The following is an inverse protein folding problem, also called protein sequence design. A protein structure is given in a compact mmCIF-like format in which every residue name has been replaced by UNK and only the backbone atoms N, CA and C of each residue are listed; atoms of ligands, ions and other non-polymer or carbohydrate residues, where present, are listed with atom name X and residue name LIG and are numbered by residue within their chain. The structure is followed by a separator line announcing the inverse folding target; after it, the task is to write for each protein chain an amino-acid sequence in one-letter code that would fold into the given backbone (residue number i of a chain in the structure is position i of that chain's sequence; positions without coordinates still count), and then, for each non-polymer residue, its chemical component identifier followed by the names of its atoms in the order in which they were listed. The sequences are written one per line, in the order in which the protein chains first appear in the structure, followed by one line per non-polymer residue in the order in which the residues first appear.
data_IF_953304095927
#
_entry.id   IF_953304095927
#
_cell.length_a   1.000
_cell.length_b   1.000
_cell.length_c   1.000
_cell.angle_alpha   90.00
_cell.angle_beta   90.00
_cell.angle_gamma   90.00
#
_symmetry.space_group_name_H-M   'P 1'
#
loop_
_entity.id
_entity.type
_entity.pdbx_description
1 polymer ?
#
# COMPACT_ATOMS: atom_id res chain seq x y z
N UNK A 1 -32.86 -69.73 10.91
CA UNK A 1 -33.26 -68.10 11.51
C UNK A 1 -31.43 -67.51 11.26
N UNK A 2 -31.52 -66.40 10.13
CA UNK A 2 -30.50 -65.81 9.92
C UNK A 2 -31.24 -64.06 10.40
N UNK A 3 -30.43 -63.55 11.41
CA UNK A 3 -31.26 -61.72 11.71
C UNK A 3 -30.46 -61.29 11.18
N UNK A 4 -30.89 -60.77 9.51
CA UNK A 4 -30.70 -59.42 8.87
C UNK A 4 -30.51 -58.12 9.87
N UNK A 5 -29.31 -57.81 10.26
CA UNK A 5 -28.89 -56.53 10.56
C UNK A 5 -28.84 -55.76 9.64
N UNK A 6 -30.04 -55.20 9.82
CA UNK A 6 -30.46 -53.31 8.65
C UNK A 6 -29.52 -52.71 9.19
N UNK A 7 -28.34 -52.33 8.93
CA UNK A 7 -27.54 -51.35 9.35
C UNK A 7 -28.60 -49.93 8.60
N UNK A 8 -28.68 -48.77 9.97
CA UNK A 8 -29.72 -47.75 9.80
C UNK A 8 -28.52 -46.31 8.53
N UNK A 9 -28.55 -46.94 7.27
CA UNK A 9 -27.80 -46.14 6.27
C UNK A 9 -28.20 -44.57 6.41
N UNK A 10 -29.42 -44.30 7.01
CA UNK A 10 -29.67 -42.58 6.97
C UNK A 10 -28.82 -42.19 7.43
N UNK A 11 -28.21 -42.25 8.62
CA UNK A 11 -27.21 -41.78 9.58
C UNK A 11 -25.91 -41.42 9.06
N UNK A 12 -25.68 -42.44 8.15
CA UNK A 12 -23.91 -42.63 7.69
C UNK A 12 -24.16 -41.43 6.31
N UNK A 13 -24.62 -41.49 5.50
CA UNK A 13 -25.28 -40.10 4.80
C UNK A 13 -24.49 -38.46 5.20
N UNK A 14 -25.01 -38.65 5.90
CA UNK A 14 -24.87 -37.04 6.76
C UNK A 14 -23.37 -37.08 7.43
N UNK A 15 -23.10 -37.84 7.57
CA UNK A 15 -21.99 -38.49 8.73
C UNK A 15 -20.51 -38.29 7.25
N UNK A 16 -21.25 -38.83 6.14
CA UNK A 16 -20.22 -39.24 5.00
C UNK A 16 -20.11 -37.96 4.47
N UNK A 17 -20.97 -37.21 4.22
CA UNK A 17 -21.36 -35.78 3.78
C UNK A 17 -19.97 -34.78 4.26
N UNK A 18 -20.35 -34.59 5.74
CA UNK A 18 -19.06 -33.82 6.42
C UNK A 18 -17.48 -34.23 6.28
N UNK A 19 -17.71 -35.49 5.79
CA UNK A 19 -16.02 -36.09 5.74
C UNK A 19 -15.44 -35.62 4.14
N UNK A 20 -16.08 -35.08 3.43
CA UNK A 20 -15.20 -34.51 2.21
C UNK A 20 -15.54 -33.43 1.96
N UNK A 21 -15.02 -32.55 2.68
CA UNK A 21 -14.56 -31.27 2.51
C UNK A 21 -13.05 -30.96 2.57
N UNK A 22 -12.54 -30.38 1.40
CA UNK A 22 -11.15 -29.86 1.61
C UNK A 22 -10.54 -28.96 2.42
N UNK A 23 -9.63 -28.70 3.04
CA UNK A 23 -9.19 -28.31 3.94
C UNK A 23 -9.40 -26.60 3.78
N UNK A 24 -9.58 -26.22 2.43
CA UNK A 24 -9.95 -24.65 2.02
C UNK A 24 -11.48 -24.64 2.14
N UNK A 25 -12.17 -26.00 1.99
CA UNK A 25 -13.85 -25.80 2.20
C UNK A 25 -13.86 -25.49 3.75
N UNK A 26 -12.90 -26.18 4.33
CA UNK A 26 -13.53 -25.76 5.40
C UNK A 26 -13.09 -24.67 6.38
N UNK A 27 -12.01 -24.26 5.78
CA UNK A 27 -11.57 -22.88 6.14
C UNK A 27 -12.46 -21.95 5.31
N UNK A 28 -13.09 -21.80 4.63
CA UNK A 28 -14.34 -21.01 3.88
C UNK A 28 -15.18 -20.99 4.82
N UNK A 29 -16.28 -21.97 5.30
CA UNK A 29 -16.68 -22.12 6.24
C UNK A 29 -16.39 -21.10 7.23
N UNK A 30 -15.39 -21.64 8.03
CA UNK A 30 -14.77 -20.92 9.35
C UNK A 30 -14.56 -19.24 9.08
N UNK A 31 -14.47 -18.46 8.14
CA UNK A 31 -14.15 -16.98 7.45
C UNK A 31 -15.75 -16.95 7.44
N UNK A 32 -16.43 -17.84 6.98
CA UNK A 32 -18.14 -17.42 7.00
C UNK A 32 -18.59 -17.40 7.80
N UNK A 33 -18.33 -17.83 9.00
CA UNK A 33 -19.39 -18.05 10.29
C UNK A 33 -18.37 -16.66 11.11
N UNK A 34 -17.07 -16.30 10.84
CA UNK A 34 -16.51 -15.54 11.31
C UNK A 34 -16.69 -13.71 11.02
N UNK A 35 -17.17 -13.53 9.68
CA UNK A 35 -17.48 -12.57 9.37
C UNK A 35 -18.98 -12.90 9.81
N UNK A 36 -19.67 -13.35 9.72
CA UNK A 36 -21.04 -12.70 10.24
C UNK A 36 -21.29 -12.76 11.48
N UNK A 37 -20.57 -13.67 12.48
CA UNK A 37 -19.96 -13.19 14.06
C UNK A 37 -19.87 -11.96 14.16
N UNK A 38 -18.83 -11.02 13.10
CA UNK A 38 -18.46 -9.91 13.36
C UNK A 38 -19.18 -8.86 12.35
N UNK A 39 -20.07 -9.11 12.19
CA UNK A 39 -21.35 -8.25 10.36
C UNK A 39 -21.73 -7.22 11.02
N UNK A 40 -22.26 -7.07 12.38
CA UNK A 40 -22.20 -5.90 13.05
C UNK A 40 -21.65 -4.76 13.43
N UNK A 41 -20.37 -5.28 13.54
CA UNK A 41 -18.92 -4.58 13.40
C UNK A 41 -18.79 -3.62 12.62
N UNK A 42 -18.42 -4.87 11.55
CA UNK A 42 -18.38 -4.28 10.04
C UNK A 42 -19.16 -3.26 9.49
N UNK A 43 -20.89 -3.91 9.88
CA UNK A 43 -21.67 -2.94 9.14
C UNK A 43 -21.62 -1.51 9.58
N UNK A 44 -21.18 -1.19 11.14
CA UNK A 44 -20.74 0.28 11.37
C UNK A 44 -19.87 0.63 11.50
N UNK A 45 -18.58 0.22 10.49
CA UNK A 45 -17.60 0.79 10.02
C UNK A 45 -17.96 1.18 8.68
N UNK A 46 -18.72 0.26 7.65
CA UNK A 46 -18.56 0.68 6.34
C UNK A 46 -18.88 1.76 6.08
N UNK A 47 -18.70 2.70 4.67
CA UNK A 47 -19.19 3.41 4.39
C UNK A 47 -20.24 3.52 3.55
N UNK A 48 -21.07 5.01 3.11
CA UNK A 48 -22.46 4.57 2.41
C UNK A 48 -22.13 4.20 0.65
N UNK A 49 -21.48 3.50 0.46
CA UNK A 49 -20.91 3.54 -1.22
C UNK A 49 -20.24 2.02 -0.91
N UNK A 50 -20.28 1.49 -0.26
CA UNK A 50 -20.08 -0.19 -0.04
C UNK A 50 -21.25 -0.87 1.22
N UNK A 51 -20.93 -2.04 1.20
CA UNK A 51 -21.79 -2.91 1.57
C UNK A 51 -21.51 -3.76 2.35
N UNK A 52 -21.51 -4.66 3.59
CA UNK A 52 -20.89 -5.44 3.84
C UNK A 52 -20.87 -7.13 3.47
N UNK A 53 -21.73 -7.22 2.48
CA UNK A 53 -22.33 -8.16 2.72
C UNK A 53 -21.41 -8.76 1.32
N UNK A 54 -21.27 -7.47 0.28
CA UNK A 54 -20.13 -6.88 -1.17
C UNK A 54 -19.02 -7.62 -0.22
N UNK A 55 -18.84 -6.90 1.06
CA UNK A 55 -16.95 -6.57 1.59
C UNK A 55 -16.44 -8.41 1.76
N UNK A 56 -17.62 -9.00 2.58
CA UNK A 56 -17.33 -10.66 3.14
C UNK A 56 -17.12 -11.26 1.51
N UNK A 57 -17.99 -11.43 0.49
CA UNK A 57 -17.83 -11.83 -0.61
C UNK A 57 -16.49 -11.41 -1.75
N UNK A 58 -15.89 -10.49 -1.56
CA UNK A 58 -14.93 -9.90 -2.21
C UNK A 58 -13.54 -10.48 -1.11
N UNK A 59 -13.52 -10.36 0.31
CA UNK A 59 -12.97 -11.52 0.95
C UNK A 59 -12.41 -13.24 0.86
N UNK A 60 -14.00 -13.79 0.45
CA UNK A 60 -13.99 -14.84 -0.12
C UNK A 60 -13.29 -15.31 -1.23
N UNK A 61 -13.71 -14.47 -2.24
CA UNK A 61 -12.82 -14.18 -3.57
C UNK A 61 -11.60 -14.07 -3.69
N UNK A 62 -10.89 -13.32 -3.00
CA UNK A 62 -9.56 -13.22 -2.47
C UNK A 62 -8.81 -14.11 -2.15
N UNK A 63 -9.45 -15.14 -0.77
CA UNK A 63 -8.77 -16.48 -0.42
C UNK A 63 -9.07 -17.46 -1.23
N UNK A 64 -10.05 -17.45 -2.12
CA UNK A 64 -10.24 -18.75 -3.55
C UNK A 64 -8.93 -18.14 -4.30
N UNK A 65 -8.20 -16.94 -4.14
CA UNK A 65 -7.57 -16.60 -5.53
C UNK A 65 -5.89 -17.22 -5.38
N UNK A 66 -5.93 -16.78 -3.51
CA UNK A 66 -4.44 -16.71 -2.57
C UNK A 66 -4.60 -17.74 -1.81
N UNK A 67 -4.21 -18.97 -2.45
CA UNK A 67 -4.83 -20.30 -0.89
C UNK A 67 -3.67 -20.09 -0.02
N UNK A 68 -2.71 -19.04 0.18
CA UNK A 68 -2.04 -18.87 1.38
C UNK A 68 -2.93 -18.50 2.25
N UNK A 69 -3.65 -17.19 2.23
CA UNK A 69 -4.72 -17.00 2.59
C UNK A 69 -5.31 -18.04 3.55
N UNK A 70 -5.23 -19.31 3.01
CA UNK A 70 -6.53 -20.18 3.58
C UNK A 70 -5.38 -20.66 5.24
N UNK A 71 -3.85 -20.52 4.88
CA UNK A 71 -3.12 -21.31 6.16
C UNK A 71 -3.38 -19.40 7.48
N UNK A 72 -4.03 -18.92 7.08
CA UNK A 72 -3.45 -17.27 7.63
C UNK A 72 -4.94 -17.59 8.94
N UNK A 73 -4.36 -17.14 10.00
CA UNK A 73 -5.28 -17.05 11.46
C UNK A 73 -6.48 -16.12 10.99
N UNK A 74 -7.62 -17.20 11.22
CA UNK A 74 -9.11 -16.78 11.00
C UNK A 74 -9.23 -15.10 11.80
N UNK A 75 -8.95 -14.44 12.70
CA UNK A 75 -9.14 -13.32 13.47
C UNK A 75 -7.95 -12.55 12.32
N UNK A 76 -6.81 -12.42 12.11
CA UNK A 76 -6.14 -11.88 11.23
C UNK A 76 -6.91 -11.41 9.81
N UNK A 77 -7.62 -12.81 9.41
CA UNK A 77 -8.48 -12.44 7.96
C UNK A 77 -9.24 -10.84 8.66
N UNK A 78 -10.14 -11.47 9.26
CA UNK A 78 -11.25 -10.82 9.91
C UNK A 78 -10.90 -9.08 10.20
N UNK A 79 -9.82 -8.73 11.21
CA UNK A 79 -9.25 -7.90 10.95
C UNK A 79 -8.92 -6.98 9.58
N UNK A 80 -8.29 -7.72 8.57
CA UNK A 80 -7.96 -6.82 7.42
C UNK A 80 -9.40 -6.62 6.89
N UNK A 81 -10.61 -7.46 6.95
CA UNK A 81 -11.74 -6.79 6.62
C UNK A 81 -12.24 -5.83 7.05
N UNK A 82 -11.88 -5.21 9.02
CA UNK A 82 -12.47 -4.08 9.22
C UNK A 82 -11.38 -2.80 8.66
N UNK A 83 -9.87 -3.32 8.34
CA UNK A 83 -9.28 -1.79 7.72
C UNK A 83 -10.39 -1.89 6.61
N UNK A 84 -10.79 -2.66 5.24
CA UNK A 84 -11.07 -2.68 4.21
C UNK A 84 -11.99 -1.67 4.60
N UNK A 85 -13.23 -2.49 5.42
CA UNK A 85 -14.46 -1.32 5.79
C UNK A 85 -14.13 0.12 5.95
N UNK A 86 -13.27 -0.25 7.49
CA UNK A 86 -13.25 1.64 7.67
C UNK A 86 -12.30 2.69 6.46
N UNK A 87 -11.75 2.32 5.66
CA UNK A 87 -11.30 2.83 4.53
C UNK A 87 -12.31 2.99 3.42
N UNK A 88 -13.41 2.14 3.40
CA UNK A 88 -14.33 2.37 1.88
C UNK A 88 -13.11 1.74 1.02
N UNK A 89 -12.08 0.66 0.95
CA UNK A 89 -11.47 0.14 0.14
C UNK A 89 -11.93 -1.35 0.22
N UNK A 90 -11.86 -1.71 -1.04
CA UNK A 90 -12.49 -3.31 -1.28
C UNK A 90 -10.97 -3.91 -1.67
N UNK A 91 -10.48 -4.87 -1.17
CA UNK A 91 -9.32 -5.82 -2.14
C UNK A 91 -9.72 -6.75 -3.29
N UNK A 92 -9.04 -6.11 -4.54
CA UNK A 92 -9.48 -6.19 -5.60
C UNK A 92 -7.82 -6.26 -6.54
N UNK A 93 -8.31 -6.68 -7.60
CA UNK A 93 -7.31 -6.90 -9.17
C UNK A 93 -6.50 -5.62 -9.56
N UNK A 94 -7.55 -4.56 -9.76
CA UNK A 94 -7.40 -2.97 -9.85
C UNK A 94 -6.20 -2.29 -9.08
N UNK A 95 -6.14 -2.73 -7.86
CA UNK A 95 -4.81 -2.37 -6.87
C UNK A 95 -5.42 -1.22 -6.23
N UNK A 96 -6.56 -1.42 -5.78
CA UNK A 96 -6.76 -0.33 -4.56
C UNK A 96 -6.50 -0.86 -3.08
N UNK A 97 -7.06 -2.53 -3.01
CA UNK A 97 -6.30 -2.68 -1.48
C UNK A 97 -5.85 -4.48 -2.01
N UNK A 98 -4.88 -4.91 -1.17
CA UNK A 98 -4.43 -6.33 -1.06
C UNK A 98 -4.60 -6.98 0.41
N UNK A 99 -5.00 -8.21 0.13
CA UNK A 99 -5.01 -8.75 1.60
C UNK A 99 -3.83 -9.75 1.17
N UNK A 100 -2.41 -9.56 2.07
CA UNK A 100 -0.90 -10.25 1.98
C UNK A 100 -0.94 -11.34 3.09
N UNK A 101 -0.65 -12.75 2.72
CA UNK A 101 -0.60 -13.62 3.97
C UNK A 101 1.17 -12.90 4.11
N UNK A 102 1.65 -12.72 5.71
CA UNK A 102 2.93 -12.83 6.02
C UNK A 102 2.90 -13.55 7.40
N UNK A 103 4.19 -13.66 7.32
CA UNK A 103 5.20 -14.89 8.16
C UNK A 103 5.44 -14.01 9.54
N UNK A 104 4.86 -14.00 10.56
CA UNK A 104 5.10 -13.07 11.64
C UNK A 104 6.11 -13.72 12.25
N UNK A 105 7.42 -13.04 13.30
CA UNK A 105 8.17 -13.46 14.14
C UNK A 105 7.66 -14.74 15.09
N UNK A 106 6.94 -15.45 15.39
CA UNK A 106 6.17 -16.32 16.07
C UNK A 106 5.86 -17.55 15.02
N UNK A 107 5.89 -17.58 13.54
CA UNK A 107 6.01 -18.51 12.58
C UNK A 107 4.82 -18.70 12.13
N UNK A 108 3.30 -17.77 12.46
CA UNK A 108 2.12 -17.55 12.26
C UNK A 108 2.49 -16.77 10.70
N UNK A 109 1.28 -17.67 9.96
CA UNK A 109 1.08 -16.54 8.67
C UNK A 109 -0.34 -15.77 9.14
N UNK A 110 -0.11 -14.26 8.81
CA UNK A 110 -1.34 -13.53 9.18
C UNK A 110 -1.84 -12.84 8.01
N UNK A 111 -2.92 -12.69 8.19
CA UNK A 111 -3.76 -11.69 7.10
C UNK A 111 -3.37 -10.38 7.08
N UNK A 112 -2.49 -9.72 6.32
CA UNK A 112 -2.18 -7.92 6.45
C UNK A 112 -3.45 -7.33 5.05
N UNK A 113 -3.20 -6.50 5.99
CA UNK A 113 -4.25 -5.29 4.63
C UNK A 113 -3.44 -4.31 4.64
N UNK A 114 -2.99 -3.98 2.88
CA UNK A 114 -2.10 -3.48 2.57
C UNK A 114 -2.64 -2.30 1.68
N UNK A 115 -2.76 -1.78 1.69
CA UNK A 115 -3.22 -0.32 0.19
C UNK A 115 -2.48 -0.51 -0.36
N UNK A 116 -2.82 -0.26 -1.81
CA UNK A 116 -2.10 -0.24 -3.46
C UNK A 116 -2.00 0.88 -3.06
N UNK A 117 -1.00 2.04 -4.03
CA UNK A 117 -0.76 3.46 -4.12
C UNK A 117 -2.41 3.43 -4.97
N UNK A 118 -3.18 3.45 -6.10
CA UNK A 118 -4.18 3.66 -6.41
C UNK A 118 -5.42 3.78 -5.43
N UNK A 119 -5.20 2.70 -4.12
CA UNK A 119 -6.61 3.22 -2.99
C UNK A 119 -6.16 4.44 -2.18
N UNK A 120 -4.48 4.96 -2.27
CA UNK A 120 -3.93 5.61 -1.87
C UNK A 120 -4.09 7.16 -2.40
N UNK A 121 -4.46 6.93 -3.53
CA UNK A 121 -5.18 8.49 -4.71
C UNK A 121 -6.10 8.08 -4.59
N UNK A 122 -6.91 7.56 -4.54
CA UNK A 122 -8.67 7.47 -4.13
C UNK A 122 -8.88 7.82 -2.97
N UNK A 123 -8.37 7.82 -1.98
CA UNK A 123 -8.17 8.57 -0.36
C UNK A 123 -8.20 9.79 -0.40
N UNK A 124 -6.99 9.86 -1.16
CA UNK A 124 -6.32 11.30 -0.98
C UNK A 124 -7.24 12.14 -2.09
N UNK A 125 -8.01 11.68 -3.41
CA UNK A 125 -9.08 12.53 -3.69
C UNK A 125 -10.22 12.69 -2.84
N UNK A 126 -10.81 11.84 -2.06
CA UNK A 126 -11.60 11.80 -0.69
C UNK A 126 -12.06 12.88 -0.22
N UNK A 127 -10.94 14.22 0.45
CA UNK A 127 -10.76 14.67 0.95
C UNK A 127 -10.99 16.21 0.29
N UNK A 128 -10.88 15.84 -0.98
CA UNK A 128 -11.76 17.22 -1.73
C UNK A 128 -11.02 18.16 -1.93
N UNK A 129 -9.50 18.74 -1.23
CA UNK A 129 -8.95 19.68 -1.45
C UNK A 129 -7.87 19.53 -3.00
N UNK A 130 -8.15 18.62 -3.39
CA UNK A 130 -6.82 17.67 -4.18
C UNK A 130 -7.84 17.72 -5.53
N UNK A 131 -7.14 18.68 -6.73
CA UNK A 131 -7.71 18.75 -7.88
C UNK A 131 -7.22 17.28 -8.58
N UNK A 132 -5.98 17.23 -8.44
CA UNK A 132 -5.61 15.78 -9.64
C UNK A 132 -4.16 15.48 -8.94
N UNK A 133 -4.17 14.30 -8.72
CA UNK A 133 -3.37 13.15 -8.30
C UNK A 133 -2.71 12.40 -8.89
N UNK A 134 -1.72 11.95 -9.25
CA UNK A 134 -1.18 10.84 -9.97
C UNK A 134 0.28 10.23 -9.88
N UNK A 135 1.11 9.22 -10.01
CA UNK A 135 1.46 8.46 -9.90
C UNK A 135 2.53 7.61 -10.99
N UNK A 136 3.67 8.23 -11.14
CA UNK A 136 4.21 7.74 -12.80
C UNK A 136 5.03 7.00 -12.75
N UNK A 137 5.89 6.19 -13.44
CA UNK A 137 7.72 5.74 -13.47
C UNK A 137 7.63 6.53 -14.69
N UNK A 138 8.78 6.55 -14.85
CA UNK A 138 9.39 7.22 -15.78
C UNK A 138 10.87 6.41 -15.96
N UNK A 139 10.88 5.95 -17.44
CA UNK A 139 12.29 5.16 -18.21
C UNK A 139 13.03 6.24 -18.56
N UNK A 140 14.57 5.28 -18.82
CA UNK A 140 15.72 5.24 -19.42
C UNK A 140 15.72 6.73 -20.07
N UNK A 141 14.70 6.75 -21.58
CA UNK A 141 14.70 7.36 -22.86
C UNK A 141 13.57 8.46 -22.18
N UNK A 142 12.53 8.32 -21.75
CA UNK A 142 12.00 9.47 -21.13
C UNK A 142 12.31 11.02 -21.41
N UNK A 143 11.37 12.15 -21.78
CA UNK A 143 12.12 13.17 -21.29
C UNK A 143 11.57 13.65 -20.52
N UNK A 144 12.32 13.79 -19.04
CA UNK A 144 12.39 13.91 -17.81
C UNK A 144 12.80 15.33 -17.00
N UNK A 145 12.26 16.20 -16.42
CA UNK A 145 13.03 17.34 -15.99
C UNK A 145 11.98 17.51 -14.86
N UNK A 146 12.59 18.28 -13.88
CA UNK A 146 12.16 18.82 -12.37
C UNK A 146 12.89 19.80 -12.19
N UNK A 147 12.62 20.66 -11.11
CA UNK A 147 13.02 21.84 -10.86
C UNK A 147 12.31 21.83 -9.32
N UNK A 148 13.28 21.60 -8.27
CA UNK A 148 12.68 21.84 -6.77
C UNK A 148 13.13 23.30 -6.54
N UNK A 149 12.73 23.79 -5.26
CA UNK A 149 12.60 25.61 -4.30
C UNK A 149 11.67 26.18 -4.39
N UNK A 150 11.27 27.46 -4.49
CA UNK A 150 10.12 27.98 -4.85
C UNK A 150 9.36 27.70 -5.90
N UNK A 151 10.06 27.50 -7.15
CA UNK A 151 9.11 27.50 -8.72
C UNK A 151 9.64 26.04 -8.90
N UNK A 152 8.54 25.12 -8.17
CA UNK A 152 8.31 23.21 -8.71
C UNK A 152 7.76 23.34 -9.83
N UNK A 153 8.71 22.97 -10.46
CA UNK A 153 8.32 22.66 -11.86
C UNK A 153 8.56 20.97 -12.00
N UNK A 154 7.72 20.14 -13.02
CA UNK A 154 7.98 18.99 -13.33
C UNK A 154 7.32 18.95 -14.81
N UNK A 155 8.23 18.10 -15.98
CA UNK A 155 8.03 17.76 -16.95
C UNK A 155 8.18 16.30 -17.13
N UNK A 156 7.26 15.63 -17.32
CA UNK A 156 7.21 13.61 -17.94
C UNK A 156 6.86 14.06 -19.55
N UNK A 157 7.74 13.63 -20.53
CA UNK A 157 6.93 13.52 -21.50
C UNK A 157 7.66 12.20 -21.77
N UNK A 158 6.48 10.79 -22.38
CA UNK A 158 6.85 9.24 -22.61
C UNK A 158 7.62 9.53 -24.13
N UNK A 159 8.48 8.02 -23.91
CA UNK A 159 9.25 8.08 -24.99
C UNK A 159 8.63 8.23 -26.33
N UNK A 160 7.63 7.49 -26.36
CA UNK A 160 6.83 6.91 -27.49
C UNK A 160 6.05 8.76 -28.20
N UNK A 161 6.13 10.03 -27.39
CA UNK A 161 5.55 11.12 -27.57
C UNK A 161 6.91 12.12 -27.98
N UNK A 162 7.88 11.95 -27.75
CA UNK A 162 8.75 12.61 -28.04
C UNK A 162 9.20 13.12 -29.81
N UNK A 163 8.63 11.91 -30.66
CA UNK A 163 8.24 12.81 -32.16
C UNK A 163 7.64 13.58 -32.54
N UNK A 164 6.59 14.26 -31.51
CA UNK A 164 5.74 15.18 -31.27
C UNK A 164 6.86 16.35 -31.18
N UNK A 165 8.08 16.29 -30.21
CA UNK A 165 8.92 17.46 -29.57
C UNK A 165 9.71 17.81 -30.90
N UNK A 166 10.18 16.72 -32.55
CA UNK A 166 11.09 16.90 -33.07
C UNK A 166 11.28 18.41 -33.45
N UNK A 167 10.35 19.30 -33.42
CA UNK A 167 10.50 20.48 -34.21
C UNK A 167 10.26 21.59 -33.08
N UNK A 168 10.76 21.12 -31.95
CA UNK A 168 10.61 21.93 -30.66
C UNK A 168 11.12 23.01 -30.24
N UNK A 169 10.77 24.40 -30.67
CA UNK A 169 11.84 25.96 -30.94
C UNK A 169 11.94 26.13 -29.46
N UNK A 170 12.60 26.45 -28.88
CA UNK A 170 12.84 26.81 -27.58
C UNK A 170 12.94 28.07 -27.73
N UNK A 171 12.08 28.72 -27.06
CA UNK A 171 12.67 30.26 -26.26
C UNK A 171 13.85 30.38 -25.41
N UNK A 172 14.46 31.38 -25.74
CA UNK A 172 16.27 31.39 -25.50
C UNK A 172 16.28 32.38 -24.43
N UNK A 173 14.90 32.89 -23.60
CA UNK A 173 14.72 33.40 -22.17
C UNK A 173 14.10 32.71 -21.28
N UNK A 174 13.51 31.48 -21.94
CA UNK A 174 13.06 30.90 -21.19
C UNK A 174 13.94 29.28 -21.02
N UNK A 175 14.09 29.12 -19.21
CA UNK A 175 15.07 28.40 -18.39
C UNK A 175 14.40 27.13 -19.02
N UNK A 176 13.29 26.95 -19.18
CA UNK A 176 12.57 25.36 -19.26
C UNK A 176 12.73 25.02 -20.61
N UNK A 177 12.30 25.98 -21.53
CA UNK A 177 12.53 25.89 -22.85
C UNK A 177 14.05 25.16 -23.31
N UNK A 178 15.20 26.01 -22.85
CA UNK A 178 16.38 25.75 -22.97
C UNK A 178 16.79 23.98 -22.41
N UNK A 179 16.28 23.97 -21.31
CA UNK A 179 16.38 22.54 -20.68
C UNK A 179 16.30 21.36 -21.43
N UNK A 180 14.50 21.68 -21.74
CA UNK A 180 13.91 20.57 -22.78
C UNK A 180 14.80 20.35 -24.21
N UNK A 181 15.36 21.41 -24.81
CA UNK A 181 15.71 21.40 -25.91
C UNK A 181 17.27 20.70 -25.77
N UNK A 182 17.80 20.65 -24.59
CA UNK A 182 19.29 20.24 -24.25
C UNK A 182 19.33 18.69 -23.87
N UNK A 183 18.16 18.54 -22.79
CA UNK A 183 17.77 17.24 -22.94
C UNK A 183 17.17 16.51 -24.32
N UNK A 184 16.23 16.79 -25.11
CA UNK A 184 16.00 16.16 -26.73
C UNK A 184 17.05 15.92 -27.13
N UNK A 185 17.86 16.75 -27.39
CA UNK A 185 20.07 16.52 -27.95
C UNK A 185 19.90 15.37 -27.44
N UNK A 186 20.42 15.39 -26.02
CA UNK A 186 20.79 14.19 -25.57
C UNK A 186 20.19 12.73 -25.65
N UNK A 187 18.75 12.74 -25.63
CA UNK A 187 18.13 11.56 -25.89
C UNK A 187 18.23 11.29 -27.35
N UNK A 188 18.10 11.90 -28.01
CA UNK A 188 18.03 12.11 -29.69
C UNK A 188 19.50 10.89 -30.23
N UNK A 189 20.60 11.36 -29.49
CA UNK A 189 21.90 10.58 -29.48
C UNK A 189 22.26 9.56 -29.08
N UNK A 190 21.25 9.25 -28.29
CA UNK A 190 21.38 7.92 -27.66
C UNK A 190 20.68 6.79 -28.25
N UNK A 191 20.30 7.25 -29.57
CA UNK A 191 19.71 6.58 -30.27
C UNK A 191 18.32 5.21 -29.97
N UNK A 192 17.81 5.50 -28.89
CA UNK A 192 16.69 4.78 -28.33
C UNK A 192 15.94 3.88 -29.11
N UNK A 193 15.70 2.72 -29.49
CA UNK A 193 14.42 2.23 -29.73
C UNK A 193 13.23 2.17 -29.33
N UNK A 194 13.38 2.15 -27.56
CA UNK A 194 12.31 1.79 -26.97
C UNK A 194 12.14 2.71 -25.72
N UNK A 195 11.55 2.85 -24.92
CA UNK A 195 11.37 3.61 -23.32
C UNK A 195 12.81 2.84 -22.87
N UNK A 196 13.11 1.85 -22.95
CA UNK A 196 14.42 1.32 -21.83
C UNK A 196 13.78 0.70 -20.40
N UNK A 197 14.06 0.62 -19.48
CA UNK A 197 14.03 -0.07 -17.95
C UNK A 197 13.42 1.49 -16.94
N UNK A 198 12.71 1.19 -16.20
CA UNK A 198 12.57 2.31 -15.55
C UNK A 198 13.61 3.02 -14.20
N UNK A 199 13.93 3.93 -14.15
CA UNK A 199 14.80 4.49 -13.61
C UNK A 199 14.31 5.44 -12.32
N UNK A 200 13.16 5.81 -11.97
CA UNK A 200 12.51 6.88 -11.40
C UNK A 200 11.25 6.60 -11.28
N UNK A 201 10.57 7.26 -9.89
CA UNK A 201 9.07 6.94 -9.78
C UNK A 201 9.10 8.35 -9.66
N UNK A 202 7.49 9.08 -9.24
CA UNK A 202 7.15 10.14 -8.75
C UNK A 202 6.04 10.35 -8.87
N UNK A 203 4.97 11.42 -7.62
CA UNK A 203 3.71 11.52 -6.82
C UNK A 203 3.71 12.84 -7.31
N UNK A 204 2.59 13.26 -7.78
CA UNK A 204 2.32 14.86 -7.70
C UNK A 204 1.28 14.92 -7.65
N UNK A 205 0.56 16.27 -6.92
CA UNK A 205 -0.69 16.64 -6.87
C UNK A 205 -0.90 17.99 -7.20
N UNK A 206 -1.81 18.59 -7.43
CA UNK A 206 -2.23 19.67 -7.63
C UNK A 206 -3.92 19.56 -6.56
N UNK A 207 -3.76 21.23 -5.91
CA UNK A 207 -4.71 21.38 -5.27
C UNK A 207 -5.87 22.13 -5.98
N UNK A 208 -6.86 22.57 -5.56
CA UNK A 208 -8.33 23.24 -6.17
C UNK A 208 -7.48 24.90 -6.65
N UNK A 209 -7.03 25.73 -5.53
CA UNK A 209 -6.41 26.81 -5.19
C UNK A 209 -5.22 26.41 -6.40
N UNK A 210 -4.82 25.76 -7.39
CA UNK A 210 -3.40 25.80 -8.30
C UNK A 210 -2.17 25.27 -7.36
N UNK A 211 -2.05 25.44 -6.29
CA UNK A 211 -0.56 24.79 -5.31
C UNK A 211 -0.47 23.34 -6.10
N UNK A 212 1.07 23.46 -6.33
CA UNK A 212 1.40 22.24 -7.14
C UNK A 212 2.66 21.62 -6.19
N UNK A 213 2.95 20.51 -6.04
CA UNK A 213 3.96 19.98 -5.21
C UNK A 213 3.87 18.24 -5.83
N UNK A 214 5.24 18.03 -5.76
CA UNK A 214 5.61 16.82 -6.55
C UNK A 214 6.77 15.98 -5.78
N UNK A 215 6.64 14.51 -5.08
CA UNK A 215 8.29 13.69 -5.09
C UNK A 215 8.45 12.89 -5.79
N UNK A 216 9.81 13.12 -5.99
CA UNK A 216 10.53 11.72 -7.08
C UNK A 216 11.76 11.65 -6.36
N UNK A 217 11.80 9.90 -6.45
CA UNK A 217 12.63 9.34 -5.98
C UNK A 217 13.19 8.71 -7.44
N UNK A 218 14.73 7.93 -7.47
CA UNK A 218 15.30 7.22 -8.39
C UNK A 218 14.68 5.57 -7.55
N UNK A 219 14.85 4.86 -8.84
CA UNK A 219 14.85 3.75 -8.33
C UNK A 219 15.59 2.97 -6.84
N UNK A 220 16.84 3.14 -7.48
CA UNK A 220 17.76 3.23 -6.08
C UNK A 220 17.36 3.57 -4.93
N UNK A 221 16.52 4.76 -4.97
CA UNK A 221 16.06 5.48 -3.60
C UNK A 221 15.03 4.84 -2.78
N UNK A 222 14.78 4.29 -3.76
CA UNK A 222 12.91 3.46 -3.47
C UNK A 222 13.25 2.07 -3.03
N UNK A 223 14.20 1.54 -3.33
CA UNK A 223 15.01 0.46 -2.75
C UNK A 223 15.51 0.42 -1.74
N UNK A 224 16.05 1.60 -1.41
CA UNK A 224 16.99 1.65 0.13
C UNK A 224 16.10 2.36 0.95
N UNK A 225 14.84 3.03 0.61
CA UNK A 225 13.41 2.91 1.44
C UNK A 225 12.65 1.68 1.96
N UNK A 226 13.05 1.03 0.62
CA UNK A 226 11.82 -0.07 1.02
C UNK A 226 12.93 -1.40 2.12
N UNK A 227 14.47 -1.09 1.81
CA UNK A 227 15.34 -1.85 2.87
C UNK A 227 15.42 -1.19 4.27
N UNK A 228 14.80 0.08 4.38
CA UNK A 228 14.95 0.59 5.93
C UNK A 228 13.28 -0.01 6.73
N UNK A 229 12.00 0.51 5.76
CA UNK A 229 11.15 0.53 6.49
C UNK A 229 10.13 -0.71 6.19
N UNK A 230 10.42 -1.96 4.74
CA UNK A 230 9.72 -2.95 4.69
C UNK A 230 10.22 -3.92 5.86
N UNK A 231 8.72 -4.51 6.03
CA UNK A 231 8.58 -6.06 6.76
C UNK A 231 8.77 -6.72 6.04
N UNK A 232 9.06 -6.95 4.70
CA UNK A 232 8.91 -7.65 3.66
C UNK A 232 10.48 -8.36 2.71
N UNK A 233 10.96 -8.96 3.90
CA UNK A 233 12.24 -9.44 4.03
C UNK A 233 12.54 -10.42 4.04
N UNK A 234 13.03 -11.38 3.43
CA UNK A 234 13.71 -12.83 4.09
C UNK A 234 15.43 -12.94 3.51
N UNK A 235 16.27 -13.33 4.90
CA UNK A 235 17.22 -13.44 5.31
C UNK A 235 17.80 -11.98 4.46
N UNK A 236 17.61 -10.62 4.79
CA UNK A 236 18.23 -9.85 4.27
C UNK A 236 17.91 -8.86 3.28
N UNK A 237 17.09 -9.99 2.63
CA UNK A 237 16.58 -9.78 1.02
C UNK A 237 14.91 -8.98 1.18
N UNK A 238 14.60 -8.20 -0.24
CA UNK A 238 13.11 -7.98 -0.02
C UNK A 238 12.84 -8.70 -1.21
N UNK A 239 11.28 -9.55 -0.47
CA UNK A 239 10.25 -10.50 -0.76
C UNK A 239 9.00 -9.77 -1.15
N UNK A 240 8.51 -10.71 -1.56
CA UNK A 240 7.16 -10.76 -1.58
C UNK A 240 6.44 -9.38 -2.86
N UNK A 241 6.00 -8.32 -2.41
CA UNK A 241 5.24 -7.07 -3.54
C UNK A 241 6.20 -6.20 -3.79
N UNK A 242 7.78 -6.49 -3.25
CA UNK A 242 8.97 -5.47 -3.64
C UNK A 242 9.42 -6.39 -4.41
N UNK A 243 9.66 -7.68 -4.26
CA UNK A 243 9.78 -8.21 -5.69
C UNK A 243 9.04 -8.50 -7.17
N UNK A 244 8.06 -8.83 -7.05
CA UNK A 244 7.04 -8.95 -8.26
C UNK A 244 6.27 -7.89 -8.55
N UNK A 245 6.27 -6.81 -8.02
CA UNK A 245 5.53 -5.27 -8.12
C UNK A 245 6.13 -4.42 -7.55
N UNK A 246 7.53 -4.16 -7.84
CA UNK A 246 8.91 -3.13 -8.16
C UNK A 246 8.18 -1.66 -7.94
N UNK A 247 7.50 -1.31 -9.03
CA UNK A 247 6.98 -0.11 -10.04
C UNK A 247 5.73 0.42 -9.09
N UNK A 248 4.96 -0.54 -8.34
CA UNK A 248 3.84 -0.18 -7.66
C UNK A 248 4.21 0.26 -6.14
N UNK A 249 4.79 -0.95 -5.73
CA UNK A 249 5.94 -0.62 -4.23
C UNK A 249 6.70 1.09 -4.75
N UNK A 250 7.04 1.36 -5.52
CA UNK A 250 7.53 2.65 -5.78
C UNK A 250 6.87 3.81 -5.24
N UNK A 251 5.92 3.78 -6.52
CA UNK A 251 4.60 4.83 -7.05
C UNK A 251 4.42 5.00 -5.42
N UNK A 252 3.69 3.94 -4.87
CA UNK A 252 3.24 3.86 -3.09
C UNK A 252 3.78 4.65 -2.57
N UNK A 253 5.32 4.67 -2.31
CA UNK A 253 6.50 5.14 -1.78
C UNK A 253 6.34 6.45 -2.13
N UNK A 254 6.74 7.17 -2.77
CA UNK A 254 6.07 8.14 -3.53
C UNK A 254 4.93 9.16 -2.90
N UNK A 255 3.90 7.99 -2.92
CA UNK A 255 2.78 9.09 -2.48
C UNK A 255 2.89 9.12 -1.12
N UNK A 256 3.58 7.74 -0.50
CA UNK A 256 3.43 8.42 1.50
C UNK A 256 4.37 9.18 1.56
N UNK A 257 5.49 9.13 0.38
CA UNK A 257 5.91 10.80 1.11
C UNK A 257 5.62 12.13 0.63
N UNK A 258 4.95 11.80 -0.21
CA UNK A 258 4.21 13.52 -1.02
C UNK A 258 3.17 13.70 0.48
N UNK A 259 2.65 12.91 0.58
CA UNK A 259 1.52 12.97 1.76
C UNK A 259 1.67 13.65 3.01
N UNK A 260 2.90 13.86 3.28
CA UNK A 260 3.45 14.06 5.33
C UNK A 260 3.56 15.59 4.87
N UNK A 261 3.56 16.05 3.71
CA UNK A 261 3.67 17.47 3.22
C UNK A 261 2.71 18.12 3.18
N UNK A 262 1.25 17.19 2.65
CA UNK A 262 0.03 17.95 1.99
C UNK A 262 -0.78 18.47 3.46
N UNK A 263 -1.39 19.66 2.28
CA UNK A 263 -2.73 20.51 3.56
C UNK A 263 -3.79 19.11 3.47
N UNK A 264 -3.84 17.83 3.91
CA UNK A 264 -4.82 17.08 4.18
C UNK A 264 -5.38 17.15 5.39
N UNK A 265 -6.28 16.56 5.86
CA UNK A 265 -6.86 16.38 6.84
C UNK A 265 -5.70 15.14 8.20
N UNK A 266 -5.84 15.48 8.96
CA UNK A 266 -5.20 14.21 9.91
C UNK A 266 -5.49 12.99 10.16
N UNK A 267 -6.76 12.94 10.05
CA UNK A 267 -7.61 11.72 10.01
C UNK A 267 -7.26 10.75 8.33
N UNK A 268 -7.09 11.70 7.48
CA UNK A 268 -6.44 11.10 5.91
C UNK A 268 -4.95 10.66 6.55
N UNK A 269 -4.50 11.61 6.74
CA UNK A 269 -3.08 11.01 7.22
C UNK A 269 -2.63 9.73 7.89
N UNK A 270 -3.55 9.73 9.00
CA UNK A 270 -3.68 8.53 9.87
C UNK A 270 -4.12 7.18 9.37
N UNK A 271 -4.45 7.81 8.13
CA UNK A 271 -5.68 6.25 7.52
C UNK A 271 -4.57 5.96 6.34
N UNK A 272 -3.53 6.54 6.21
CA UNK A 272 -2.23 6.30 4.99
C UNK A 272 -1.15 5.66 5.93
N UNK A 273 -1.14 5.61 6.98
CA UNK A 273 -0.35 5.48 7.78
C UNK A 273 -0.50 4.55 8.45
N UNK A 274 -1.98 3.82 8.56
CA UNK A 274 -2.06 2.58 9.20
C UNK A 274 -2.07 1.44 8.29
N UNK A 275 -1.94 1.77 6.78
CA UNK A 275 -1.15 0.76 6.55
C UNK A 275 -0.11 -0.28 6.98
N UNK A 276 -0.32 -1.57 6.70
CA UNK A 276 0.20 -2.60 7.19
C UNK A 276 -0.14 -3.40 9.03
N UNK A 277 -1.14 -2.64 9.10
CA UNK A 277 -1.53 -2.87 10.55
C UNK A 277 -2.53 -4.27 10.92
N UNK A 278 -2.30 -5.05 11.28
CA UNK A 278 -2.62 -5.97 11.92
C UNK A 278 -3.49 -5.72 13.23
N UNK A 279 -5.30 -5.78 12.75
CA UNK A 279 -6.32 -5.42 13.74
C UNK A 279 -6.33 -6.61 14.03
N UNK A 280 -6.32 -6.63 15.71
CA UNK A 280 -6.82 -8.04 16.51
C UNK A 280 -8.36 -7.79 16.82
N UNK A 281 -8.81 -8.39 17.12
CA UNK A 281 -10.19 -8.18 17.52
C UNK A 281 -10.28 -8.64 18.93
N UNK A 282 -10.69 -7.88 20.14
CA UNK A 282 -10.87 -8.38 21.45
C UNK A 282 -12.35 -9.16 21.61
N UNK A 283 -12.58 -9.72 22.54
CA UNK A 283 -13.86 -10.61 23.00
C UNK A 283 -14.60 -9.30 23.34
N UNK A 284 -14.84 -8.12 23.23
CA UNK A 284 -15.75 -7.13 24.00
C UNK A 284 -16.28 -6.61 22.84
N UNK A 285 -15.54 -6.89 21.27
CA UNK A 285 -16.01 -6.02 20.24
C UNK A 285 -14.52 -4.27 20.80
N UNK A 286 -13.73 -4.92 20.81
CA UNK A 286 -12.73 -3.65 21.04
C UNK A 286 -11.70 -4.07 20.08
N UNK A 287 -11.04 -2.90 19.21
CA UNK A 287 -10.27 -3.30 18.47
C UNK A 287 -8.80 -3.05 19.15
N UNK A 288 -8.20 -3.73 19.32
CA UNK A 288 -6.16 -3.67 19.55
C UNK A 288 -5.70 -3.88 18.14
N UNK A 289 -4.70 -2.35 17.93
CA UNK A 289 -3.81 -2.44 17.13
C UNK A 289 -2.15 -2.72 17.68
N UNK A 290 -1.90 -3.55 16.78
CA UNK A 290 -0.29 -3.76 17.22
C UNK A 290 0.60 -3.06 16.23
N UNK A 291 0.36 -2.06 16.38
CA UNK A 291 1.18 -0.80 15.28
C UNK A 291 0.42 0.44 15.36
N UNK A 292 0.29 1.38 17.17
CA UNK A 292 -0.22 2.60 16.74
C UNK A 292 0.78 3.50 16.38
N UNK A 293 1.91 3.97 17.17
CA UNK A 293 3.15 4.22 17.11
C UNK A 293 4.24 3.48 17.46
N UNK A 294 5.05 2.90 16.33
CA UNK A 294 6.61 2.94 16.26
C UNK A 294 7.42 4.27 16.45
N UNK A 295 6.91 5.18 16.92
CA UNK A 295 7.85 6.44 17.04
C UNK A 295 8.71 6.06 17.76
N UNK A 296 10.37 6.27 17.09
CA UNK A 296 10.97 6.35 17.74
C UNK A 296 11.55 7.16 18.52
N UNK A 297 10.91 7.36 19.10
CA UNK A 297 11.51 8.79 20.71
C UNK A 297 12.43 8.31 21.22
N UNK A 298 14.01 8.13 20.20
CA UNK A 298 15.40 8.66 21.43
C UNK A 298 14.23 9.27 22.49
N UNK A 299 14.54 9.23 23.65
CA UNK A 299 14.86 10.69 24.90
C UNK A 299 15.95 10.87 24.90
N UNK A 300 16.05 11.72 24.69
CA UNK A 300 17.40 12.74 24.30
C UNK A 300 17.33 12.52 25.86
N UNK A 301 18.29 12.07 26.27
CA UNK A 301 18.49 11.89 28.14
C UNK A 301 19.55 13.59 27.78
N UNK A 302 18.74 14.64 28.41
CA UNK A 302 19.59 15.74 28.68
C UNK A 302 20.48 15.97 29.65
N UNK A 303 21.64 15.70 29.08
CA UNK A 303 23.34 15.66 29.88
C UNK A 303 23.01 16.84 30.97
N UNK A 304 22.92 16.08 32.54
CA UNK A 304 22.69 17.20 33.05
C UNK A 304 24.17 17.77 33.57
N UNK A 305 23.92 19.04 32.99
CA UNK A 305 24.68 19.92 32.95
C UNK A 305 25.65 20.07 34.59
N UNK A 306 26.84 19.08 34.43
CA UNK A 306 27.48 19.02 35.71
C UNK A 306 27.95 20.09 36.26
N UNK A 307 28.05 20.82 37.02
CA UNK A 307 28.26 22.36 37.90
C UNK A 307 29.77 22.51 37.75
N UNK A 308 30.08 23.94 36.95
CA UNK A 308 31.18 24.11 36.90
C UNK A 308 32.23 23.75 38.37
N UNK A 309 33.10 23.26 38.38
CA UNK A 309 34.18 23.51 39.88
C UNK A 309 34.64 24.67 39.48
N UNK A 310 34.68 25.63 40.14
CA UNK A 310 35.52 26.89 40.43
C UNK A 310 36.94 26.44 40.46
N UNK A 311 37.73 26.59 39.86
CA UNK A 311 39.12 26.86 39.80
C UNK A 311 39.48 28.25 40.38
N UNK A 312 40.00 28.07 42.03
CA UNK A 312 40.38 29.14 43.25
C UNK A 312 41.96 29.32 42.32
N UNK A 313 42.36 30.29 42.11
CA UNK A 313 43.64 30.96 42.05
C UNK A 313 44.85 30.07 43.01
N UNK A 314 46.16 29.67 42.71
CA UNK A 314 47.26 30.56 43.00
C UNK A 314 48.57 30.67 41.80
#
# INVERSE_FOLDING_TARGET
MSESKTVNQSNLAGQLAQRTMTKAENFNAVIKKELADNFQAIKSLVPKHMTPERLARITLTAISRTPLLAECTPASIVGAVMNCATLGLEPNLIGHAYLVPYKNKQGFIECQFQIGYKGQIDLIRRTGDVSKIYAETVYENDLFIYLKGEDKRLLHVPFDMLPNLENFTPNKDDFMDIMIAQALSVIKERGAKDEGKPVRYYAAYHLKDKAFDFVTMTEEQCLKHANKHSKSKFNGQLTGPWKDHLQSMCKKTCIKEMAKYMPISIEVQEKLATDEAVLKLRKDNGIESDNIFDVDYKVVEQDQEEPEQEVAEK
#
